data_IF_895798871124
#
_entry.id   IF_895798871124
#
_cell.length_a   1.000
_cell.length_b   1.000
_cell.length_c   1.000
_cell.angle_alpha   90.00
_cell.angle_beta   90.00
_cell.angle_gamma   90.00
#
_symmetry.space_group_name_H-M   'P 1'
#
loop_
_entity.id
_entity.type
_entity.pdbx_description
1 polymer ?
#
# COMPACT_ATOMS: atom_id res chain seq x y z
N UNK A 1 18.49 8.06 -12.55
CA UNK A 1 17.82 7.79 -11.67
C UNK A 1 16.23 8.20 -12.38
N UNK A 2 15.42 7.74 -12.86
CA UNK A 2 14.12 8.18 -13.96
C UNK A 2 13.24 8.72 -12.69
N UNK A 3 12.97 10.22 -11.55
CA UNK A 3 12.16 10.93 -11.37
C UNK A 3 10.84 10.48 -11.70
N UNK A 4 10.53 10.12 -12.59
CA UNK A 4 9.52 9.24 -13.32
C UNK A 4 9.07 8.31 -12.49
N UNK A 5 9.87 6.92 -12.53
CA UNK A 5 9.53 5.96 -11.99
C UNK A 5 8.98 5.98 -10.63
N UNK A 6 9.60 7.02 -9.51
CA UNK A 6 9.06 7.31 -8.24
C UNK A 6 7.52 7.89 -8.08
N UNK A 7 7.76 8.50 -9.41
CA UNK A 7 6.76 9.39 -9.92
C UNK A 7 5.20 9.05 -10.11
N UNK A 8 5.55 7.69 -10.97
CA UNK A 8 4.50 6.28 -11.22
C UNK A 8 3.95 5.37 -10.15
N UNK A 9 5.29 5.08 -9.32
CA UNK A 9 4.92 4.57 -8.24
C UNK A 9 4.09 4.89 -7.57
N UNK A 10 4.35 6.45 -6.68
CA UNK A 10 3.62 7.05 -6.43
C UNK A 10 2.17 7.44 -6.32
N UNK A 11 2.15 8.05 -8.07
CA UNK A 11 0.63 8.02 -8.67
C UNK A 11 -0.16 6.39 -8.26
N UNK A 12 0.39 5.33 -8.99
CA UNK A 12 0.19 4.16 -8.88
C UNK A 12 -0.94 3.68 -7.25
N UNK A 13 0.18 3.64 -6.60
CA UNK A 13 -0.05 3.38 -5.07
C UNK A 13 -1.27 4.11 -4.63
N UNK A 14 -1.07 5.70 -5.07
CA UNK A 14 -1.91 6.51 -4.61
C UNK A 14 -3.28 6.50 -4.78
N UNK A 15 -3.59 6.16 -6.75
CA UNK A 15 -4.42 5.97 -6.85
C UNK A 15 -5.39 4.27 -6.41
N UNK A 16 -4.13 3.38 -6.10
CA UNK A 16 -4.81 2.08 -5.83
C UNK A 16 -5.64 2.35 -4.43
N UNK A 17 -5.05 2.89 -3.58
CA UNK A 17 -5.32 2.94 -1.72
C UNK A 17 -6.34 3.95 -1.81
N UNK A 18 -6.68 4.19 -2.48
CA UNK A 18 -7.66 5.47 -2.86
C UNK A 18 -9.17 4.64 -2.97
N UNK A 19 -8.98 3.80 -4.11
CA UNK A 19 -9.58 3.06 -5.04
C UNK A 19 -10.03 2.42 -3.58
N UNK A 20 -9.26 1.45 -2.75
CA UNK A 20 -9.63 0.92 -1.55
C UNK A 20 -10.09 1.21 -1.05
N UNK A 21 -9.71 2.77 -0.34
CA UNK A 21 -10.80 3.27 0.56
C UNK A 21 -12.13 3.29 -0.30
N UNK A 22 -12.23 3.67 -0.75
CA UNK A 22 -13.81 3.74 -1.28
C UNK A 22 -14.60 2.59 -1.25
N UNK A 23 -13.62 1.42 -1.45
CA UNK A 23 -14.41 0.53 -1.91
C UNK A 23 -14.53 -0.63 -0.23
N UNK A 24 -13.96 0.02 0.70
CA UNK A 24 -14.19 -0.10 2.02
C UNK A 24 -15.31 0.82 2.80
N UNK A 25 -15.56 1.64 2.33
CA UNK A 25 -16.93 2.39 3.05
C UNK A 25 -18.11 1.47 2.85
N UNK A 26 -18.75 1.70 4.12
CA UNK A 26 -19.90 0.81 4.91
C UNK A 26 -20.66 0.26 3.49
N UNK A 27 -20.70 1.59 2.87
CA UNK A 27 -21.82 1.11 1.75
C UNK A 27 -22.18 0.74 0.65
N UNK A 28 -20.29 0.11 0.85
CA UNK A 28 -19.84 -0.62 -0.67
C UNK A 28 -19.32 -1.96 0.13
N UNK A 29 -18.89 -1.90 1.00
CA UNK A 29 -17.98 -2.70 1.70
C UNK A 29 -18.72 -4.30 2.15
N UNK A 30 -19.88 -4.34 2.17
CA UNK A 30 -20.55 -5.43 2.79
C UNK A 30 -20.45 -6.78 1.45
N UNK A 31 -20.26 -6.40 0.05
CA UNK A 31 -20.59 -6.84 -0.83
C UNK A 31 -18.93 -7.71 -1.13
N UNK A 32 -18.06 -6.71 -0.72
CA UNK A 32 -16.73 -7.30 -0.80
C UNK A 32 -16.19 -8.20 -0.17
N UNK A 33 -16.59 -8.06 1.17
CA UNK A 33 -16.71 -8.40 2.64
C UNK A 33 -17.44 -9.83 2.34
N UNK A 34 -18.61 -10.10 1.56
CA UNK A 34 -19.56 -11.56 1.38
C UNK A 34 -18.59 -12.27 0.43
N UNK A 35 -17.99 -11.56 -0.75
CA UNK A 35 -16.95 -12.83 -2.15
C UNK A 35 -15.79 -13.10 -1.25
N UNK A 36 -14.90 -11.83 -0.08
CA UNK A 36 -13.77 -12.53 0.19
C UNK A 36 -13.94 -13.36 2.20
N UNK A 37 -15.13 -13.36 2.52
CA UNK A 37 -15.13 -14.73 3.90
C UNK A 37 -17.12 -14.65 2.99
N UNK A 38 -16.75 -16.04 2.71
CA UNK A 38 -18.11 -16.54 2.27
C UNK A 38 -18.94 -17.03 3.50
N UNK A 39 -18.61 -17.21 4.87
CA UNK A 39 -18.95 -17.12 6.13
C UNK A 39 -19.83 -16.38 6.16
N UNK A 40 -19.07 -14.97 6.12
CA UNK A 40 -20.04 -13.85 6.14
C UNK A 40 -21.22 -14.21 5.81
N UNK A 41 -21.48 -14.12 4.97
CA UNK A 41 -22.57 -14.70 3.90
C UNK A 41 -23.79 -15.68 4.43
N UNK A 42 -23.13 -16.44 5.32
CA UNK A 42 -23.89 -17.26 5.65
C UNK A 42 -23.99 -17.08 7.22
N UNK A 43 -24.10 -15.89 7.97
CA UNK A 43 -23.89 -15.90 9.21
C UNK A 43 -23.88 -14.41 10.03
N UNK A 44 -22.83 -13.60 9.46
CA UNK A 44 -22.78 -12.11 10.15
C UNK A 44 -23.79 -11.47 9.49
N UNK A 45 -24.62 -10.96 9.97
CA UNK A 45 -25.90 -10.14 10.14
C UNK A 45 -25.85 -9.34 11.22
N UNK A 46 -26.60 -7.78 10.95
CA UNK A 46 -26.99 -6.99 11.77
C UNK A 46 -25.45 -6.15 12.61
N UNK A 47 -25.25 -6.47 13.69
CA UNK A 47 -23.98 -5.97 14.46
C UNK A 47 -22.82 -6.49 14.32
N UNK A 48 -22.56 -7.84 14.14
CA UNK A 48 -21.27 -8.91 13.91
C UNK A 48 -20.53 -8.31 12.09
N UNK A 49 -21.83 -7.95 11.45
CA UNK A 49 -21.71 -7.55 9.93
C UNK A 49 -20.81 -5.72 9.72
N UNK A 50 -22.02 -4.96 10.97
CA UNK A 50 -21.38 -3.80 10.80
C UNK A 50 -20.16 -3.68 11.60
N UNK A 51 -19.51 -4.45 12.70
CA UNK A 51 -18.51 -4.76 13.40
C UNK A 51 -17.32 -4.85 12.27
N UNK A 52 -17.33 -5.97 11.28
CA UNK A 52 -16.43 -6.35 10.31
C UNK A 52 -16.40 -4.77 8.87
N UNK A 53 -17.25 -4.37 9.11
CA UNK A 53 -17.35 -3.00 7.73
C UNK A 53 -16.33 -2.06 8.55
N UNK A 54 -16.98 -1.79 10.06
CA UNK A 54 -15.95 -0.60 11.20
C UNK A 54 -14.67 -1.09 11.26
N UNK A 55 -14.52 -2.59 11.16
CA UNK A 55 -12.92 -2.51 11.65
C UNK A 55 -11.95 -2.96 10.09
N UNK A 56 -12.71 -2.74 8.78
CA UNK A 56 -12.17 -2.82 7.56
C UNK A 56 -12.47 -1.03 7.05
N UNK A 57 -13.22 -0.46 7.66
CA UNK A 57 -13.19 1.29 7.11
C UNK A 57 -12.04 1.70 8.18
N UNK A 58 -11.07 1.13 9.38
CA UNK A 58 -10.60 1.87 9.65
C UNK A 58 -9.18 1.14 8.80
N UNK A 59 -9.02 0.04 7.96
CA UNK A 59 -7.85 -0.15 7.20
C UNK A 59 -8.22 0.63 6.17
N UNK A 60 -9.33 1.12 5.39
CA UNK A 60 -9.25 1.86 4.44
C UNK A 60 -9.00 2.98 4.79
N UNK A 61 -9.49 3.65 5.60
CA UNK A 61 -8.79 5.34 6.20
C UNK A 61 -7.59 5.13 6.04
N UNK A 62 -6.84 4.37 6.56
CA UNK A 62 -4.99 4.26 6.55
C UNK A 62 -4.58 4.39 5.42
N UNK A 63 -5.09 3.28 4.20
CA UNK A 63 -4.66 3.13 2.98
C UNK A 63 -5.26 4.80 2.38
N UNK A 64 -6.48 5.14 2.34
CA UNK A 64 -6.77 6.28 1.91
C UNK A 64 -5.97 7.19 2.55
N UNK A 65 -5.60 7.80 3.72
CA UNK A 65 -4.82 8.98 4.15
C UNK A 65 -3.16 9.00 3.35
N UNK A 66 -2.87 7.85 3.23
CA UNK A 66 -1.54 7.17 2.74
C UNK A 66 -1.71 7.92 1.76
N UNK A 67 -2.73 7.15 0.31
CA UNK A 67 -2.87 7.38 -0.63
C UNK A 67 -2.87 8.95 -1.14
N UNK A 68 -3.43 9.56 -0.35
CA UNK A 68 -3.50 11.08 -0.45
C UNK A 68 -1.84 11.54 -0.36
N UNK A 69 -1.18 11.37 0.33
CA UNK A 69 0.04 11.51 0.50
C UNK A 69 1.07 11.22 -0.31
N UNK A 70 0.70 9.95 -0.56
CA UNK A 70 1.76 9.71 -2.22
C UNK A 70 1.05 10.69 -3.40
N UNK A 71 -0.13 10.61 -3.47
CA UNK A 71 -0.40 11.96 -4.68
C UNK A 71 -0.25 13.03 -4.19
N UNK A 72 -0.01 13.66 -3.36
CA UNK A 72 0.67 14.88 -3.25
C UNK A 72 2.04 14.91 -3.12
N UNK A 73 2.57 13.63 -2.70
CA UNK A 73 3.98 13.65 -3.31
C UNK A 73 4.73 14.22 -4.56
N UNK A 74 3.34 13.59 -5.76
CA UNK A 74 4.18 13.48 -6.91
C UNK A 74 4.33 14.70 -7.35
N UNK A 75 4.90 16.24 -6.54
CA UNK A 75 4.90 17.55 -6.93
C UNK A 75 6.41 17.52 -6.94
N UNK A 76 7.03 16.68 -5.93
CA UNK A 76 8.68 16.64 -5.72
C UNK A 76 8.88 15.06 -5.23
N UNK A 77 9.01 14.20 -6.20
CA UNK A 77 8.80 12.29 -6.03
C UNK A 77 9.95 12.55 -5.12
N UNK A 78 11.19 13.02 -5.51
CA UNK A 78 12.90 12.49 -4.40
C UNK A 78 12.70 12.77 -3.31
N UNK A 79 12.27 13.87 -3.34
CA UNK A 79 12.41 14.74 -1.69
C UNK A 79 11.11 14.08 -0.53
N UNK A 80 10.04 13.24 -1.35
CA UNK A 80 9.19 12.99 -0.71
C UNK A 80 9.17 10.80 -1.27
N UNK A 81 10.35 10.81 -1.22
CA UNK A 81 10.64 9.33 -1.47
C UNK A 81 10.77 8.19 -0.05
N UNK A 82 10.80 9.00 1.06
CA UNK A 82 10.73 8.38 2.59
C UNK A 82 8.83 7.59 2.57
N UNK A 83 7.82 8.11 1.60
CA UNK A 83 6.70 7.74 1.48
C UNK A 83 7.05 5.98 1.06
N UNK A 84 7.81 5.83 0.28
CA UNK A 84 8.01 4.37 -0.07
C UNK A 84 8.19 2.86 0.83
N UNK A 85 8.58 3.23 1.85
CA UNK A 85 9.00 2.44 3.27
C UNK A 85 7.99 2.14 3.45
N UNK A 86 7.58 3.16 3.98
CA UNK A 86 5.93 3.25 4.85
C UNK A 86 4.67 2.37 3.60
N UNK A 87 4.75 2.31 2.34
CA UNK A 87 3.67 1.87 1.55
C UNK A 87 4.07 0.71 1.51
N UNK A 88 5.79 0.04 1.53
CA UNK A 88 5.91 -1.83 1.54
C UNK A 88 5.59 -2.16 2.93
N UNK A 89 6.05 -1.50 3.99
CA UNK A 89 5.31 -2.54 5.35
C UNK A 89 4.21 -2.24 5.66
N UNK A 90 3.30 -1.46 4.85
CA UNK A 90 1.63 -1.59 5.08
C UNK A 90 1.80 -2.74 4.19
N UNK A 91 2.25 -3.04 3.15
CA UNK A 91 2.07 -3.99 1.97
C UNK A 91 2.19 -5.65 2.79
N UNK A 92 3.43 -5.56 3.52
CA UNK A 92 3.61 -6.46 4.41
C UNK A 92 2.98 -7.30 5.27
N UNK A 93 2.13 -6.14 5.76
CA UNK A 93 1.47 -6.56 6.84
C UNK A 93 0.18 -7.10 6.31
N UNK A 94 -0.27 -6.38 5.18
CA UNK A 94 -1.24 -6.47 4.34
C UNK A 94 -1.29 -8.38 3.61
N UNK A 95 -0.12 -8.34 3.33
CA UNK A 95 0.45 -9.54 2.93
C UNK A 95 0.24 -10.67 4.00
N UNK A 96 0.80 -10.43 5.06
CA UNK A 96 0.57 -11.35 6.46
C UNK A 96 -1.05 -11.35 6.76
N UNK A 97 -1.77 -10.68 6.62
CA UNK A 97 -3.37 -10.50 6.72
C UNK A 97 -3.88 -11.46 5.67
N UNK A 98 -3.57 -11.64 4.67
CA UNK A 98 -4.13 -12.72 3.12
C UNK A 98 -3.70 -14.16 3.93
N UNK A 99 -2.41 -14.01 4.10
CA UNK A 99 -2.09 -15.50 4.59
C UNK A 99 -2.97 -16.26 6.24
N UNK A 100 -2.73 -15.33 6.47
CA UNK A 100 -3.78 -15.62 8.18
C UNK A 100 -5.06 -15.71 7.44
N UNK A 101 -5.64 -15.10 7.40
CA UNK A 101 -6.97 -15.19 6.31
C UNK A 101 -7.20 -16.13 5.72
N UNK A 102 -6.81 -16.74 4.89
CA UNK A 102 -6.43 -18.10 4.28
C UNK A 102 -6.64 -19.31 4.88
N UNK A 103 -5.57 -19.10 6.10
CA UNK A 103 -5.02 -20.25 6.49
C UNK A 103 -6.18 -20.17 7.99
N UNK A 104 -6.40 -19.47 8.64
CA UNK A 104 -7.53 -19.38 10.21
C UNK A 104 -8.76 -18.81 9.63
N UNK A 105 -9.00 -17.80 8.27
CA UNK A 105 -10.08 -17.60 8.82
C UNK A 105 -11.63 -17.57 7.72
N UNK A 106 -10.88 -18.98 7.03
CA UNK A 106 -11.61 -19.61 6.30
C UNK A 106 -12.22 -18.49 4.17
N UNK A 107 -11.04 -17.58 4.85
CA UNK A 107 -11.45 -16.51 3.17
C UNK A 107 -11.12 -17.64 2.10
N UNK A 108 -11.92 -17.01 1.60
CA UNK A 108 -11.88 -17.12 -0.10
C UNK A 108 -10.52 -18.03 -0.98
N UNK A 109 -9.93 -18.87 -1.23
CA UNK A 109 -8.30 -18.98 -1.34
C UNK A 109 -8.38 -18.53 -2.58
N UNK A 110 -8.72 -18.19 -3.98
CA UNK A 110 -8.69 -17.70 -5.07
C UNK A 110 -9.15 -15.81 -4.66
N UNK A 111 -9.41 -15.74 -3.79
CA UNK A 111 -9.55 -14.04 -3.42
C UNK A 111 -8.21 -13.90 -2.12
N UNK A 112 -7.83 -14.11 -1.45
CA UNK A 112 -6.52 -14.33 -0.90
C UNK A 112 -4.78 -14.62 -1.81
N UNK A 113 -5.70 -15.56 -2.50
CA UNK A 113 -3.83 -15.61 -3.29
C UNK A 113 -4.21 -14.58 -4.45
N UNK A 114 -5.05 -13.90 -4.82
CA UNK A 114 -5.49 -12.67 -6.16
C UNK A 114 -4.89 -11.33 -5.35
N UNK A 115 -5.19 -11.07 -3.86
CA UNK A 115 -4.70 -10.04 -3.08
C UNK A 115 -3.07 -10.26 -2.40
N UNK A 116 -2.82 -11.65 -2.15
CA UNK A 116 -1.05 -11.76 -2.28
C UNK A 116 -0.20 -11.47 -2.94
N UNK A 117 -1.11 -11.54 -4.40
CA UNK A 117 -0.35 -11.42 -5.51
C UNK A 117 0.24 -10.05 -5.65
N UNK A 118 -1.25 -9.38 -5.55
CA UNK A 118 -1.39 -8.11 -6.11
C UNK A 118 -0.10 -7.58 -4.69
N UNK A 119 -0.17 -7.57 -3.57
CA UNK A 119 0.84 -7.09 -2.05
C UNK A 119 2.06 -7.24 -2.86
N UNK A 120 2.69 -8.54 -2.91
CA UNK A 120 3.62 -8.81 -3.39
C UNK A 120 4.26 -7.76 -4.82
N UNK A 121 3.50 -7.91 -6.16
CA UNK A 121 4.02 -6.79 -6.29
C UNK A 121 4.35 -5.48 -5.97
N UNK A 122 3.48 -4.78 -5.18
CA UNK A 122 3.75 -3.52 -4.48
C UNK A 122 5.36 -3.65 -3.73
N UNK A 123 5.26 -4.35 -2.95
CA UNK A 123 6.20 -4.98 -2.35
C UNK A 123 7.75 -5.18 -3.31
N UNK A 124 7.55 -5.63 -4.04
CA UNK A 124 8.68 -5.70 -4.69
C UNK A 124 9.16 -4.53 -5.48
N UNK A 125 8.20 -3.83 -6.27
CA UNK A 125 8.59 -2.83 -6.94
C UNK A 125 9.15 -1.75 -5.97
N UNK A 126 8.38 -1.33 -4.68
CA UNK A 126 8.57 -0.45 -3.46
C UNK A 126 10.25 -0.92 -3.20
N UNK A 127 10.53 -1.97 -2.79
CA UNK A 127 12.05 -2.22 -2.54
C UNK A 127 13.12 -1.92 -3.70
N UNK A 128 12.64 -2.26 -4.90
CA UNK A 128 13.67 -2.38 -6.24
C UNK A 128 14.00 -0.53 -6.16
N UNK A 129 12.81 0.29 -6.11
CA UNK A 129 12.80 1.57 -6.24
C UNK A 129 13.72 1.90 -4.44
N UNK A 130 13.27 1.67 -3.64
CA UNK A 130 13.99 2.37 -2.42
C UNK A 130 15.54 1.96 -2.08
N UNK A 131 16.00 0.51 -3.16
CA UNK A 131 17.41 0.37 -3.16
C UNK A 131 17.67 1.67 -3.73
N UNK A 132 17.50 1.76 -4.94
CA UNK A 132 17.91 2.88 -5.80
C UNK A 132 18.04 4.31 -5.20
N UNK A 133 17.09 4.64 -4.29
CA UNK A 133 16.93 6.12 -3.90
C UNK A 133 17.96 5.97 -2.62
N UNK A 134 18.26 4.80 -1.98
CA UNK A 134 19.55 4.61 -0.96
C UNK A 134 20.92 4.74 -1.54
N UNK A 135 20.77 4.41 -2.78
CA UNK A 135 21.74 4.22 -3.25
C UNK A 135 22.80 5.76 -3.92
N UNK A 136 21.62 6.45 -4.40
CA UNK A 136 21.55 8.24 -4.46
C UNK A 136 21.88 9.11 -3.39
N UNK A 137 21.41 8.57 -2.27
CA UNK A 137 21.83 9.26 -0.98
C UNK A 137 22.60 9.22 -0.31
N UNK A 138 23.28 8.02 -0.96
CA UNK A 138 24.48 7.30 -0.32
C UNK A 138 25.61 7.99 -1.15
N UNK A 139 25.55 7.82 -2.25
CA UNK A 139 26.38 8.89 -3.10
C UNK A 139 26.87 9.94 -2.59
N UNK A 140 28.57 10.36 -2.09
CA UNK A 140 28.64 11.64 -1.68
C UNK A 140 28.48 12.35 -2.86
N UNK A 141 28.25 13.70 -2.47
CA UNK A 141 28.58 14.63 -3.16
C UNK A 141 29.68 14.52 -4.22
N UNK A 142 30.09 14.25 -5.31
CA UNK A 142 30.92 13.28 -5.90
C UNK A 142 32.12 15.16 -6.22
N UNK A 143 31.89 15.65 -6.26
CA UNK A 143 32.67 17.29 -6.92
C UNK A 143 32.44 18.31 -6.10
N UNK A 144 31.49 18.49 -5.31
CA UNK A 144 31.32 20.32 -4.77
C UNK A 144 32.60 20.40 -3.47
N UNK A 145 32.78 19.24 -2.98
CA UNK A 145 34.12 19.07 -1.87
C UNK A 145 35.14 19.72 -2.44
N UNK A 146 35.62 18.79 -3.56
CA UNK A 146 37.08 19.20 -3.95
C UNK A 146 37.61 20.68 -4.72
N UNK A 147 36.02 21.36 -5.30
CA UNK A 147 35.66 22.39 -6.37
C UNK A 147 35.93 23.78 -5.14
N UNK A 148 35.26 23.71 -3.94
CA UNK A 148 35.27 24.98 -2.99
C UNK A 148 36.72 25.07 -2.22
N UNK A 149 37.66 23.77 -2.67
CA UNK A 149 38.57 23.49 -1.93
C UNK A 149 40.03 24.01 -2.82
N UNK A 150 39.43 24.65 -4.11
CA UNK A 150 40.74 24.78 -5.24
C UNK A 150 40.51 26.18 -5.79
N UNK A 151 39.27 26.84 -4.84
CA UNK A 151 39.36 27.98 -5.20
C UNK A 151 39.39 28.90 -3.84
#
# INVERSE_FOLDING_TARGET
MNDKAIRWFLAAIGIFYLLNFLGLLPARSAAVLMLMYPSVGNGFQGELMMLLQDAWLVVGMQLGAVGVLALWALREPIRYAGIIPVVVFIEIFDAMWDVYSMVLSSETLWFGLTTLAIHLVWIIWGISLWRQVGDRLSQPRAVDAERNLAD
#
